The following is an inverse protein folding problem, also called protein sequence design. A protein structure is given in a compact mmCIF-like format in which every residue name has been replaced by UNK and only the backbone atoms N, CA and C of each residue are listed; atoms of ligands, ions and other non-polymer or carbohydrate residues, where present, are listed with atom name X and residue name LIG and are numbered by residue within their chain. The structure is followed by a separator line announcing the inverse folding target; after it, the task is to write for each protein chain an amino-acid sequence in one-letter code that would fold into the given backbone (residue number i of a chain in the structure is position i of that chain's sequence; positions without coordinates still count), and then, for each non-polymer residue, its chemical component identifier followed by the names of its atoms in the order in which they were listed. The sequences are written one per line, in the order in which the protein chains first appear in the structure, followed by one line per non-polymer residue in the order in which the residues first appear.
data_IF_890357088665
#
_entry.id   IF_890357088665
#
_cell.length_a   1.000
_cell.length_b   1.000
_cell.length_c   1.000
_cell.angle_alpha   90.00
_cell.angle_beta   90.00
_cell.angle_gamma   90.00
#
_symmetry.space_group_name_H-M   'P 1'
#
loop_
_entity.id
_entity.type
_entity.pdbx_description
1 polymer ?
#
# COMPACT_ATOMS: atom_id res chain seq x y z
N UNK A 1 -22.62 -44.40 28.94
CA UNK A 1 -22.71 -43.65 29.45
C UNK A 1 -22.13 -42.52 30.62
N UNK A 2 -20.98 -42.50 31.34
CA UNK A 2 -20.00 -41.46 32.00
C UNK A 2 -19.17 -41.02 30.76
N UNK A 3 -19.12 -41.64 29.45
CA UNK A 3 -18.21 -40.63 28.43
C UNK A 3 -18.77 -39.71 28.00
N UNK A 4 -20.18 -39.16 27.94
CA UNK A 4 -20.72 -38.23 27.55
C UNK A 4 -20.32 -37.05 28.70
N UNK A 5 -20.49 -37.07 29.69
CA UNK A 5 -20.46 -36.56 30.81
C UNK A 5 -18.96 -36.03 30.65
N UNK A 6 -17.88 -36.47 30.24
CA UNK A 6 -16.55 -35.82 29.91
C UNK A 6 -16.42 -35.27 28.84
N UNK A 7 -17.37 -35.80 27.52
CA UNK A 7 -16.82 -34.97 26.40
C UNK A 7 -17.69 -33.90 26.68
N UNK A 8 -18.68 -33.69 27.55
CA UNK A 8 -19.08 -32.72 27.21
C UNK A 8 -18.40 -31.15 28.03
N UNK A 9 -17.81 -31.47 29.38
CA UNK A 9 -16.93 -31.21 30.34
C UNK A 9 -15.92 -30.19 29.43
N UNK A 10 -15.44 -31.16 28.19
CA UNK A 10 -14.22 -31.05 27.19
C UNK A 10 -14.97 -29.76 26.18
N UNK A 11 -16.20 -30.08 26.07
CA UNK A 11 -16.53 -28.56 25.00
C UNK A 11 -17.19 -27.48 25.70
N UNK A 12 -16.63 -27.40 26.74
CA UNK A 12 -17.19 -25.74 27.26
C UNK A 12 -15.40 -25.10 27.50
N UNK A 13 -14.92 -26.02 27.84
CA UNK A 13 -13.14 -25.47 28.12
C UNK A 13 -12.67 -24.55 27.26
N UNK A 14 -12.94 -25.36 25.92
CA UNK A 14 -11.87 -24.64 24.87
C UNK A 14 -12.42 -23.30 24.25
N UNK A 15 -14.26 -23.10 24.60
CA UNK A 15 -14.82 -21.51 24.17
C UNK A 15 -14.55 -20.51 24.97
N UNK A 16 -13.74 -20.55 26.54
CA UNK A 16 -13.26 -19.72 27.32
C UNK A 16 -12.23 -18.97 26.95
N UNK A 17 -11.08 -20.46 26.88
CA UNK A 17 -9.53 -20.38 26.14
C UNK A 17 -9.70 -19.20 25.54
N UNK A 18 -10.01 -19.49 24.19
CA UNK A 18 -10.48 -18.87 23.06
C UNK A 18 -10.37 -17.32 23.62
N UNK A 19 -11.88 -17.19 24.40
CA UNK A 19 -11.54 -15.74 24.79
C UNK A 19 -10.65 -14.61 24.96
N UNK A 20 -10.50 -15.85 26.24
CA UNK A 20 -9.51 -15.39 27.35
C UNK A 20 -7.90 -14.72 26.56
N UNK A 21 -7.72 -15.09 24.78
CA UNK A 21 -6.49 -15.31 24.90
C UNK A 21 -6.71 -14.34 23.51
N UNK A 22 -7.90 -13.58 23.60
CA UNK A 22 -8.56 -13.02 22.10
C UNK A 22 -7.49 -11.69 22.07
N UNK A 23 -7.14 -11.06 21.31
CA UNK A 23 -6.17 -9.80 20.73
C UNK A 23 -6.98 -9.42 19.54
N UNK A 24 -5.94 -7.94 19.29
CA UNK A 24 -6.54 -7.63 18.15
C UNK A 24 -5.32 -7.81 17.30
N UNK A 25 -5.97 -8.13 15.72
CA UNK A 25 -5.84 -8.81 14.91
C UNK A 25 -4.57 -7.55 14.23
N UNK A 26 -3.50 -8.40 13.59
CA UNK A 26 -2.12 -6.84 13.33
C UNK A 26 -3.22 -5.76 11.84
N UNK A 27 -2.31 -5.15 12.04
CA UNK A 27 -3.26 -4.09 10.72
C UNK A 27 -2.57 -4.63 9.48
N UNK A 28 -3.46 -5.21 7.94
CA UNK A 28 -2.62 -5.55 7.12
C UNK A 28 -1.54 -4.17 6.14
N UNK A 29 -0.79 -4.98 5.70
CA UNK A 29 0.07 -3.97 4.88
C UNK A 29 -0.79 -2.85 3.72
N UNK A 30 -0.49 -1.66 3.70
CA UNK A 30 -0.90 -1.45 1.85
C UNK A 30 -0.09 -1.52 1.57
N UNK A 31 -0.37 -2.11 0.48
CA UNK A 31 0.90 -2.47 -0.82
C UNK A 31 0.50 -1.86 -2.13
N UNK A 32 1.53 -1.08 -2.76
CA UNK A 32 1.08 -0.43 -4.09
C UNK A 32 1.93 -1.33 -5.27
N UNK A 33 1.73 -1.54 -5.82
CA UNK A 33 2.74 -2.53 -7.26
C UNK A 33 2.50 -2.46 -8.73
N UNK A 34 3.10 -2.26 -9.44
CA UNK A 34 2.68 -1.72 -10.75
C UNK A 34 4.13 -1.41 -11.34
N UNK A 35 3.64 -1.19 -12.97
CA UNK A 35 4.33 -1.25 -14.08
C UNK A 35 4.20 0.48 -14.40
N UNK A 36 5.66 1.22 -14.67
CA UNK A 36 5.82 2.40 -15.51
C UNK A 36 6.18 2.36 -17.02
N UNK A 37 5.12 2.89 -17.85
CA UNK A 37 5.78 2.73 -19.26
C UNK A 37 5.90 3.96 -19.66
N UNK A 38 6.34 4.21 -20.56
CA UNK A 38 6.66 5.79 -21.37
C UNK A 38 5.77 5.86 -22.78
N UNK A 39 5.84 6.87 -23.44
CA UNK A 39 4.78 7.26 -24.40
C UNK A 39 4.93 6.32 -25.32
N UNK A 40 5.87 5.32 -25.64
CA UNK A 40 6.15 4.16 -26.68
C UNK A 40 5.61 3.05 -25.93
N UNK A 41 5.21 2.97 -24.87
CA UNK A 41 4.74 1.60 -24.12
C UNK A 41 5.80 1.09 -23.71
N UNK A 42 7.26 1.32 -23.65
CA UNK A 42 8.45 0.75 -23.01
C UNK A 42 8.69 0.90 -21.44
N UNK A 43 9.32 0.26 -20.93
CA UNK A 43 9.03 -0.03 -19.21
C UNK A 43 10.24 1.02 -19.25
N UNK A 44 10.08 2.27 -17.61
CA UNK A 44 10.87 3.03 -17.11
C UNK A 44 11.56 2.66 -15.90
N UNK A 45 12.50 2.56 -15.72
CA UNK A 45 13.56 2.35 -14.81
C UNK A 45 13.42 3.54 -14.27
N UNK A 46 13.79 3.49 -12.73
CA UNK A 46 14.53 4.70 -11.83
C UNK A 46 12.91 5.44 -11.42
N UNK A 47 11.65 5.55 -12.07
CA UNK A 47 10.75 6.13 -11.51
C UNK A 47 10.58 5.92 -9.70
N UNK A 48 10.21 7.16 -9.29
CA UNK A 48 9.97 6.85 -7.82
C UNK A 48 8.63 6.98 -7.02
N UNK A 49 8.60 6.32 -5.98
CA UNK A 49 7.27 6.25 -5.40
C UNK A 49 7.74 6.74 -4.08
N UNK A 50 6.69 7.03 -3.30
CA UNK A 50 6.46 7.43 -2.00
C UNK A 50 5.40 7.14 -1.38
N UNK A 51 5.27 6.58 -0.26
CA UNK A 51 4.18 6.22 0.71
C UNK A 51 4.26 6.84 1.77
N UNK A 52 3.35 7.70 2.55
CA UNK A 52 4.00 8.35 3.82
C UNK A 52 2.84 8.75 5.02
N UNK A 53 2.86 8.79 6.31
CA UNK A 53 2.11 8.79 6.69
C UNK A 53 2.33 9.79 7.58
N UNK A 54 1.82 10.74 8.37
CA UNK A 54 1.33 12.02 9.54
C UNK A 54 0.59 11.64 10.64
N UNK A 55 1.08 11.97 11.71
CA UNK A 55 0.03 12.45 13.09
C UNK A 55 -0.68 13.50 12.60
N UNK A 56 -2.22 13.45 13.11
CA UNK A 56 -2.74 15.09 13.21
C UNK A 56 -2.23 15.96 14.13
N UNK A 57 -3.04 16.86 13.57
CA UNK A 57 -2.79 18.54 14.62
C UNK A 57 -1.27 19.28 14.35
N UNK A 58 -1.37 20.62 15.42
CA UNK A 58 -0.86 21.32 15.37
C UNK A 58 0.77 20.77 14.44
N UNK A 59 1.23 20.12 15.20
CA UNK A 59 2.83 19.35 14.90
C UNK A 59 2.77 18.15 14.67
N UNK A 60 2.41 18.04 13.41
CA UNK A 60 2.08 16.82 12.64
C UNK A 60 3.69 16.30 12.56
N UNK A 61 3.82 14.93 13.09
CA UNK A 61 5.12 13.93 12.49
C UNK A 61 4.77 13.04 11.70
N UNK A 62 6.20 12.75 11.12
CA UNK A 62 6.22 11.41 10.30
C UNK A 62 5.77 9.71 10.97
N UNK A 63 4.77 9.26 10.71
CA UNK A 63 4.63 8.00 11.47
C UNK A 63 5.31 6.82 10.86
N UNK A 64 5.56 6.89 8.96
CA UNK A 64 5.87 6.40 8.40
C UNK A 64 6.23 6.53 6.93
N UNK A 65 7.80 5.89 6.38
CA UNK A 65 8.04 6.71 5.16
C UNK A 65 8.75 5.73 4.35
N UNK A 66 7.62 5.01 3.38
CA UNK A 66 7.97 3.98 2.71
C UNK A 66 8.67 4.60 0.62
N UNK A 67 9.57 4.60 0.27
CA UNK A 67 9.87 4.60 -0.36
C UNK A 67 10.66 3.43 -1.60
N UNK A 68 10.28 3.29 -2.67
CA UNK A 68 10.79 2.21 -3.50
C UNK A 68 11.31 3.37 -5.46
N UNK A 69 11.66 2.48 -6.21
CA UNK A 69 11.72 2.75 -7.54
C UNK A 69 11.77 1.29 -8.49
N UNK A 70 11.34 2.14 -9.65
CA UNK A 70 11.01 1.05 -11.06
C UNK A 70 12.32 0.47 -11.05
N UNK A 71 12.49 -1.13 -11.49
CA UNK A 71 13.18 -1.92 -11.88
C UNK A 71 13.35 -1.98 -13.33
N UNK A 72 14.13 -2.24 -13.60
CA UNK A 72 14.48 -2.51 -15.37
C UNK A 72 13.41 -2.54 -15.87
N UNK A 73 12.81 -3.49 -15.34
CA UNK A 73 11.06 -4.13 -16.19
C UNK A 73 10.22 -2.81 -16.25
N UNK A 74 10.30 -1.88 -15.46
CA UNK A 74 9.27 -0.82 -14.88
C UNK A 74 8.44 -1.38 -14.27
N UNK A 75 8.94 -1.79 -13.11
CA UNK A 75 8.17 -2.99 -12.09
C UNK A 75 8.58 -2.25 -10.60
N UNK A 76 7.49 -1.84 -10.23
CA UNK A 76 7.76 -1.33 -8.49
C UNK A 76 6.84 -2.17 -7.34
N UNK A 77 7.42 -2.13 -6.43
CA UNK A 77 6.60 -2.67 -5.29
C UNK A 77 7.19 -1.96 -4.12
N UNK A 78 6.10 -1.43 -3.09
CA UNK A 78 5.87 -0.92 -1.92
C UNK A 78 5.24 -1.11 -0.83
N UNK A 79 5.58 -1.11 -0.16
CA UNK A 79 4.50 -1.73 1.50
C UNK A 79 4.90 -1.18 2.98
N UNK A 80 3.89 -0.46 3.22
CA UNK A 80 3.82 -0.23 4.03
C UNK A 80 2.57 0.01 5.34
N UNK A 81 3.05 -0.58 7.20
CA UNK A 81 1.64 -0.71 7.82
C UNK A 81 1.25 0.51 8.30
N UNK A 82 -0.12 1.26 8.06
CA UNK A 82 -0.27 2.60 8.67
C UNK A 82 -0.97 2.38 10.18
N UNK A 83 -0.09 2.83 11.00
CA UNK A 83 0.51 2.78 12.12
C UNK A 83 -0.85 3.70 13.06
N UNK A 84 -1.33 3.30 13.88
CA UNK A 84 -2.65 3.96 14.82
C UNK A 84 -2.54 5.02 15.04
N UNK A 85 -1.41 5.90 15.12
CA UNK A 85 -1.02 7.00 15.15
C UNK A 85 -1.12 8.02 13.98
N UNK A 86 -1.07 7.28 12.64
CA UNK A 86 -1.52 7.72 11.80
C UNK A 86 -3.03 8.83 11.41
N UNK A 87 -2.74 10.23 11.27
CA UNK A 87 -4.27 10.63 10.77
C UNK A 87 -4.32 10.63 9.04
N UNK A 88 -3.12 11.08 8.86
CA UNK A 88 -3.46 11.18 7.04
C UNK A 88 -2.05 10.85 6.55
N UNK A 89 -2.31 10.18 5.34
CA UNK A 89 -1.19 9.39 4.74
C UNK A 89 -1.19 9.89 2.90
N UNK A 90 -0.38 9.93 2.36
CA UNK A 90 -0.39 9.91 0.54
C UNK A 90 0.59 9.16 0.03
N UNK A 91 -0.08 9.01 -0.81
CA UNK A 91 1.39 7.91 -1.76
C UNK A 91 0.87 8.72 -3.12
N UNK A 92 2.50 8.94 -3.81
CA UNK A 92 2.96 9.93 -4.56
C UNK A 92 3.80 9.03 -5.98
N UNK A 93 3.98 9.51 -7.01
CA UNK A 93 5.21 9.48 -7.64
C UNK A 93 6.18 10.47 -7.09
N UNK A 94 7.23 10.19 -7.09
CA UNK A 94 8.25 10.99 -6.87
C UNK A 94 9.24 11.26 -8.06
N UNK A 95 9.76 12.17 -8.04
CA UNK A 95 11.23 12.28 -8.97
C UNK A 95 11.84 10.77 -8.69
N UNK A 96 12.19 10.72 -10.13
CA UNK A 96 13.00 9.15 -10.11
C UNK A 96 14.12 9.48 -11.56
N UNK A 97 13.45 9.68 -12.07
CA UNK A 97 13.89 9.45 -13.55
C UNK A 97 14.49 11.14 -14.53
N UNK A 98 15.64 11.21 -14.22
CA UNK A 98 16.64 12.25 -15.01
C UNK A 98 15.85 12.66 -16.57
N UNK A 99 16.06 11.46 -17.05
CA UNK A 99 15.11 11.41 -18.22
C UNK A 99 14.05 11.90 -18.52
N UNK A 100 13.22 11.50 -17.40
CA UNK A 100 11.35 12.54 -17.49
C UNK A 100 11.50 13.34 -16.56
N UNK A 101 11.65 14.59 -16.63
CA UNK A 101 11.95 15.50 -15.29
C UNK A 101 10.58 16.16 -15.03
N UNK A 102 10.20 15.92 -13.54
CA UNK A 102 8.47 16.81 -13.81
C UNK A 102 8.22 17.83 -14.18
N UNK A 103 8.96 18.78 -14.73
CA UNK A 103 8.67 20.17 -15.43
C UNK A 103 8.11 20.31 -16.67
N UNK A 104 8.73 18.28 -17.50
CA UNK A 104 8.12 18.67 -18.68
C UNK A 104 7.47 17.26 -18.77
N UNK A 105 7.62 16.24 -17.87
CA UNK A 105 6.79 15.38 -17.87
C UNK A 105 5.69 15.04 -17.07
N UNK A 106 4.75 14.16 -16.88
CA UNK A 106 3.35 14.36 -15.91
C UNK A 106 3.39 12.36 -15.87
N UNK A 107 3.09 11.71 -14.46
CA UNK A 107 2.77 10.49 -14.39
C UNK A 107 1.24 10.39 -14.20
N UNK A 108 0.88 9.55 -15.37
CA UNK A 108 -0.68 9.42 -14.88
C UNK A 108 -0.93 7.73 -15.02
N UNK A 109 -2.43 7.58 -13.71
CA UNK A 109 -2.65 6.32 -13.43
C UNK A 109 -3.39 5.76 -14.38
N UNK A 110 -3.63 4.17 -14.65
CA UNK A 110 -4.22 3.77 -15.55
C UNK A 110 -5.61 3.05 -14.71
N UNK A 111 -6.66 4.17 -14.96
CA UNK A 111 -7.91 3.57 -13.71
C UNK A 111 -8.98 2.82 -15.07
N UNK A 112 -9.30 1.65 -14.73
CA UNK A 112 -10.71 1.22 -15.68
C UNK A 112 -10.14 1.55 -17.28
N UNK A 113 -8.74 1.21 -17.82
CA UNK A 113 -8.53 1.67 -19.21
C UNK A 113 -7.94 3.10 -19.57
N UNK A 114 -8.75 3.80 -18.62
CA UNK A 114 -8.01 5.20 -18.94
C UNK A 114 -6.55 5.97 -18.14
N UNK A 115 -5.49 6.82 -18.74
CA UNK A 115 -4.97 7.20 -18.19
C UNK A 115 -5.07 8.64 -17.53
N UNK A 116 -5.06 8.89 -15.96
CA UNK A 116 -5.81 9.61 -15.41
C UNK A 116 -4.94 10.27 -14.02
N UNK A 117 -5.00 11.12 -13.24
CA UNK A 117 -4.26 12.13 -12.98
C UNK A 117 -4.78 11.35 -11.16
N UNK A 118 -6.09 11.21 -11.12
CA UNK A 118 -6.43 11.07 -9.37
C UNK A 118 -5.27 9.16 -9.84
N UNK A 119 -4.96 9.11 -8.18
CA UNK A 119 -4.31 7.61 -8.04
C UNK A 119 -5.51 7.19 -7.20
N UNK A 120 -6.54 6.19 -7.41
CA UNK A 120 -7.46 5.75 -6.64
C UNK A 120 -6.68 4.18 -5.65
N UNK A 121 -6.43 4.65 -4.70
CA UNK A 121 -5.78 3.59 -3.69
C UNK A 121 -6.54 3.30 -2.63
N UNK A 122 -7.00 1.75 -2.19
CA UNK A 122 -7.00 1.70 -0.65
C UNK A 122 -6.36 0.98 -0.03
N UNK A 123 -6.94 2.03 1.60
CA UNK A 123 -5.25 1.34 2.57
C UNK A 123 -6.07 -0.05 3.21
N UNK A 124 -4.95 -0.53 3.46
CA UNK A 124 -4.74 -2.21 4.39
C UNK A 124 -5.23 -3.15 3.09
N UNK A 125 -4.95 -2.82 2.35
CA UNK A 125 -4.86 -3.83 0.62
C UNK A 125 -4.01 -3.67 -0.42
N UNK A 126 -4.07 -4.59 -1.36
CA UNK A 126 -3.09 -4.78 -2.03
C UNK A 126 -3.90 -3.64 -3.19
N UNK A 127 -3.15 -2.41 -3.69
CA UNK A 127 -3.25 -2.11 -4.66
C UNK A 127 -2.41 -2.22 -6.14
N UNK A 128 -2.74 -2.71 -7.09
CA UNK A 128 -2.23 -2.25 -8.91
C UNK A 128 -2.36 -1.62 -9.54
N UNK A 129 -1.12 -0.44 -9.66
CA UNK A 129 -1.17 0.71 -10.40
C UNK A 129 -0.26 1.02 -11.35
N UNK A 130 -0.67 0.66 -12.47
CA UNK A 130 0.09 1.07 -13.28
C UNK A 130 0.00 2.66 -14.08
N UNK A 131 1.34 3.03 -14.52
CA UNK A 131 1.51 4.33 -14.87
C UNK A 131 2.12 4.30 -16.43
N UNK A 132 1.86 6.13 -16.91
CA UNK A 132 2.43 5.91 -18.11
C UNK A 132 2.66 7.60 -18.18
N UNK A 133 3.93 7.73 -18.41
CA UNK A 133 4.90 8.71 -18.51
C UNK A 133 4.74 9.82 -19.80
N UNK A 134 3.92 10.22 -19.44
CA UNK A 134 3.99 11.70 -20.81
C UNK A 134 4.20 12.99 -21.00
N UNK A 135 4.15 13.39 -22.14
CA UNK A 135 5.00 15.01 -21.99
C UNK A 135 3.57 15.94 -21.60
N UNK A 136 3.94 17.01 -20.92
CA UNK A 136 3.08 17.74 -20.26
C UNK A 136 2.52 18.58 -21.31
#
# INVERSE_FOLDING_TARGET
MKRRKFLIALGVVPPLVLSACKKEEPTPPTIFTGYVIDENNKPVEGTGFQFAGITGGFSAKITFDANTKTDAKGYYYLEAVITKDTAGTEFQATEGNGKYPDGLYKRLCLVNGIYQKEIPWLANKKNELNFKIVKR
#
